data_IF_181521183072
#
_entry.id   IF_181521183072
#
_cell.length_a   1.000
_cell.length_b   1.000
_cell.length_c   1.000
_cell.angle_alpha   90.00
_cell.angle_beta   90.00
_cell.angle_gamma   90.00
#
_symmetry.space_group_name_H-M   'P 1'
#
loop_
_entity.id
_entity.type
_entity.pdbx_description
1 polymer ?
#
# COMPACT_ATOMS: atom_id res chain seq x y z
N UNK A 1 19.20 -8.70 25.84
CA UNK A 1 19.74 -9.93 27.13
C UNK A 1 20.63 -10.21 26.85
N UNK A 2 21.90 -11.19 27.41
CA UNK A 2 22.75 -11.23 26.93
C UNK A 2 22.71 -12.76 27.57
N UNK A 3 23.49 -13.81 26.15
CA UNK A 3 23.61 -15.38 26.42
C UNK A 3 24.84 -15.96 27.40
N UNK A 4 24.72 -17.09 28.38
CA UNK A 4 25.82 -17.31 29.07
C UNK A 4 27.40 -18.17 28.05
N UNK A 5 26.73 -17.87 26.75
CA UNK A 5 27.97 -18.76 25.86
C UNK A 5 28.07 -17.75 25.04
N UNK A 6 28.35 -16.83 25.23
CA UNK A 6 28.94 -15.50 24.24
C UNK A 6 28.85 -14.71 23.54
N UNK A 7 27.84 -15.44 22.38
CA UNK A 7 27.10 -14.45 21.16
C UNK A 7 26.12 -14.10 21.61
N UNK A 8 26.72 -12.58 20.42
CA UNK A 8 25.26 -12.00 20.73
C UNK A 8 24.19 -12.46 19.05
N UNK A 9 23.17 -13.54 19.45
CA UNK A 9 22.22 -13.19 18.30
C UNK A 9 21.19 -11.99 18.50
N UNK A 10 21.67 -11.11 17.44
CA UNK A 10 20.75 -9.77 17.10
C UNK A 10 19.26 -10.14 17.39
N UNK A 11 18.45 -9.92 18.23
CA UNK A 11 16.88 -9.67 18.28
C UNK A 11 16.40 -9.11 17.19
N UNK A 12 15.85 -9.52 16.12
CA UNK A 12 14.68 -9.02 15.14
C UNK A 12 13.78 -7.65 15.70
N UNK A 13 13.99 -6.63 15.52
CA UNK A 13 12.76 -5.66 15.42
C UNK A 13 11.60 -5.17 14.32
N UNK A 14 10.77 -4.99 14.34
CA UNK A 14 9.72 -4.40 13.79
C UNK A 14 8.72 -3.48 14.18
N UNK A 15 8.53 -2.20 13.68
CA UNK A 15 8.24 -1.24 14.03
C UNK A 15 6.03 -1.95 12.80
N UNK A 16 5.25 -1.73 14.06
CA UNK A 16 3.93 -1.86 13.42
C UNK A 16 3.20 -0.49 13.71
N UNK A 17 2.95 0.14 12.72
CA UNK A 17 2.40 0.98 12.72
C UNK A 17 0.97 0.88 12.34
N UNK A 18 -0.10 1.58 13.20
CA UNK A 18 -1.25 1.31 12.78
C UNK A 18 -2.18 2.87 12.79
N UNK A 19 -3.10 2.91 12.33
CA UNK A 19 -4.22 4.19 12.29
C UNK A 19 -4.28 4.35 13.81
N UNK A 20 -3.83 4.01 14.99
CA UNK A 20 -4.03 4.50 16.25
C UNK A 20 -2.72 4.58 16.79
N UNK A 21 -1.32 4.84 16.01
CA UNK A 21 0.11 4.93 16.51
C UNK A 21 1.10 3.62 16.05
N UNK A 22 1.88 3.95 16.71
CA UNK A 22 3.32 3.23 16.18
C UNK A 22 3.55 1.69 17.45
N UNK A 23 3.71 0.55 17.32
CA UNK A 23 4.31 -0.40 18.23
C UNK A 23 5.43 -1.09 17.68
N UNK A 24 6.65 -0.75 18.84
CA UNK A 24 7.92 -1.17 18.16
C UNK A 24 7.99 -2.78 19.25
N UNK A 25 8.12 -4.18 18.09
CA UNK A 25 8.26 -5.38 18.59
C UNK A 25 9.67 -5.68 18.31
N UNK A 26 10.18 -6.36 19.61
CA UNK A 26 11.28 -7.45 19.70
C UNK A 26 10.78 -9.00 19.76
N UNK A 27 11.28 -9.72 18.50
CA UNK A 27 11.21 -11.44 18.31
C UNK A 27 12.04 -11.76 18.79
N UNK A 28 12.04 -13.05 19.45
CA UNK A 28 12.72 -13.79 19.82
C UNK A 28 13.13 -15.20 18.74
N UNK A 29 13.89 -15.13 17.61
CA UNK A 29 14.64 -16.20 16.95
C UNK A 29 15.25 -17.08 18.02
N UNK A 30 15.92 -17.16 18.71
CA UNK A 30 16.30 -17.82 20.05
C UNK A 30 15.74 -19.19 20.35
N UNK A 31 14.01 -18.34 20.55
CA UNK A 31 12.91 -19.73 21.19
C UNK A 31 12.22 -20.12 20.27
N UNK A 32 11.78 -19.01 19.48
CA UNK A 32 10.78 -19.50 18.70
C UNK A 32 11.40 -19.31 16.82
N UNK A 33 12.55 -19.75 16.67
CA UNK A 33 12.91 -19.79 15.02
C UNK A 33 12.44 -19.64 14.41
N UNK A 34 10.91 -20.77 13.93
CA UNK A 34 10.34 -20.67 13.20
C UNK A 34 9.40 -20.24 12.86
N UNK A 35 9.19 -19.60 13.95
CA UNK A 35 7.68 -18.20 14.19
C UNK A 35 7.83 -17.50 13.58
N UNK A 36 9.52 -16.84 14.61
CA UNK A 36 10.27 -15.54 14.01
C UNK A 36 10.54 -15.63 12.50
N UNK A 37 10.92 -16.71 11.64
CA UNK A 37 11.20 -16.48 10.13
C UNK A 37 9.61 -16.73 9.01
N UNK A 38 9.34 -17.35 9.84
CA UNK A 38 7.58 -16.89 9.52
C UNK A 38 7.22 -15.69 9.26
N UNK A 39 7.21 -15.38 10.60
CA UNK A 39 6.21 -14.02 10.48
C UNK A 39 6.95 -12.48 10.30
N UNK A 40 8.32 -12.60 10.15
CA UNK A 40 9.00 -12.09 9.51
C UNK A 40 9.42 -12.11 8.00
N UNK A 41 8.88 -13.27 7.52
CA UNK A 41 8.58 -13.70 5.91
C UNK A 41 7.18 -12.88 5.46
N UNK A 42 6.22 -12.48 6.56
CA UNK A 42 5.16 -11.57 6.20
C UNK A 42 5.30 -10.37 6.19
N UNK A 43 5.79 -9.52 7.19
CA UNK A 43 6.09 -8.49 7.27
C UNK A 43 7.23 -8.26 6.09
N UNK A 44 8.15 -8.27 5.83
CA UNK A 44 9.16 -8.72 4.40
C UNK A 44 8.39 -8.56 3.12
N UNK A 45 7.26 -9.11 3.03
CA UNK A 45 6.44 -9.13 1.96
C UNK A 45 4.98 -8.59 2.36
N UNK A 46 5.42 -7.40 2.72
CA UNK A 46 4.42 -6.27 3.00
C UNK A 46 2.93 -6.65 3.15
N UNK A 47 2.60 -8.37 3.92
CA UNK A 47 1.12 -8.95 3.77
C UNK A 47 0.59 -8.05 4.70
N UNK A 48 1.01 -7.52 5.66
CA UNK A 48 0.15 -7.04 6.49
C UNK A 48 -0.28 -5.58 6.32
N UNK A 49 0.02 -4.87 5.55
CA UNK A 49 -0.51 -3.71 5.09
C UNK A 49 -1.87 -3.53 4.73
N UNK A 50 -2.76 -2.63 5.52
CA UNK A 50 -4.29 -2.70 4.97
C UNK A 50 -4.79 -3.91 5.62
N UNK A 51 -4.44 -4.84 6.21
CA UNK A 51 -4.89 -5.60 7.04
C UNK A 51 -5.06 -5.21 8.71
N UNK A 52 -6.98 -5.62 9.45
CA UNK A 52 -6.87 -5.02 10.38
C UNK A 52 -6.70 -6.18 11.54
N UNK A 53 -6.69 -5.05 12.56
CA UNK A 53 -7.17 -5.66 14.49
C UNK A 53 -8.59 -6.11 14.37
N UNK A 54 -8.92 -7.17 13.32
CA UNK A 54 -10.57 -7.71 13.25
C UNK A 54 -11.06 -8.68 14.36
N UNK A 55 -10.11 -8.53 15.60
CA UNK A 55 -11.00 -9.12 16.40
C UNK A 55 -9.95 -8.51 18.12
N UNK A 56 -10.97 -8.01 19.00
CA UNK A 56 -10.07 -6.61 20.15
C UNK A 56 -11.17 -7.15 21.38
N UNK A 57 -10.30 -7.89 22.18
CA UNK A 57 -11.25 -8.10 23.81
C UNK A 57 -10.36 -7.29 25.01
N UNK A 58 -11.37 -6.34 25.54
CA UNK A 58 -10.89 -5.82 26.48
C UNK A 58 -10.36 -6.18 28.09
N UNK A 59 -8.86 -5.94 28.31
CA UNK A 59 -8.72 -6.72 29.17
C UNK A 59 -8.28 -8.36 28.98
N UNK A 60 -7.77 -8.76 27.70
CA UNK A 60 -7.62 -9.77 27.32
C UNK A 60 -6.47 -9.49 26.07
N UNK A 61 -6.79 -9.47 24.68
CA UNK A 61 -6.03 -8.94 24.02
C UNK A 61 -6.13 -8.53 22.55
N UNK A 62 -5.94 -8.06 21.86
CA UNK A 62 -5.89 -7.23 20.11
C UNK A 62 -5.43 -8.76 19.17
N UNK A 63 -5.78 -9.19 17.70
CA UNK A 63 -5.30 -9.89 16.88
C UNK A 63 -6.04 -9.13 16.21
N UNK A 64 -4.71 -9.67 14.99
CA UNK A 64 -4.89 -9.29 13.83
C UNK A 64 -4.50 -9.97 12.61
N UNK A 65 -4.05 -9.22 11.69
CA UNK A 65 -3.06 -9.67 10.29
C UNK A 65 -3.77 -11.13 9.43
N UNK A 66 -4.70 -11.08 9.40
CA UNK A 66 -5.25 -12.46 8.26
C UNK A 66 -6.88 -11.94 7.72
N UNK A 67 -7.62 -10.16 8.07
CA UNK A 67 -8.17 -9.73 7.12
C UNK A 67 -8.43 -8.46 6.86
N UNK A 68 -8.81 -8.08 5.94
CA UNK A 68 -9.26 -6.77 5.73
C UNK A 68 -10.41 -6.51 6.38
N UNK A 69 -10.61 -4.50 5.95
CA UNK A 69 -11.58 -4.04 6.15
C UNK A 69 -12.90 -4.21 5.99
N UNK A 70 -13.24 -5.05 4.86
CA UNK A 70 -14.01 -5.88 4.68
C UNK A 70 -14.67 -7.26 5.45
N UNK A 71 -13.69 -7.56 6.34
CA UNK A 71 -13.55 -8.91 7.13
C UNK A 71 -13.51 -10.26 6.18
N UNK A 72 -12.65 -9.99 4.76
CA UNK A 72 -12.67 -10.80 4.09
C UNK A 72 -11.26 -11.40 3.76
N UNK A 73 -11.07 -12.79 4.97
CA UNK A 73 -9.71 -13.71 5.27
C UNK A 73 -8.73 -13.65 4.22
N UNK A 74 -7.85 -13.30 4.22
CA UNK A 74 -6.67 -13.00 3.17
C UNK A 74 -5.85 -14.23 3.16
N UNK A 75 -5.63 -14.66 2.02
CA UNK A 75 -4.95 -16.47 1.49
C UNK A 75 -3.26 -16.24 2.71
N UNK A 76 -2.98 -17.06 3.58
CA UNK A 76 -1.75 -17.28 3.59
C UNK A 76 -0.71 -16.91 2.52
N UNK A 77 0.60 -16.51 3.13
CA UNK A 77 1.46 -16.53 1.62
C UNK A 77 2.48 -18.36 1.93
N UNK A 78 2.49 -18.68 3.31
CA UNK A 78 3.20 -19.59 3.81
C UNK A 78 2.20 -20.78 4.33
N UNK A 79 3.22 -22.16 4.20
CA UNK A 79 2.28 -23.16 4.79
C UNK A 79 2.00 -23.08 6.76
N UNK A 80 1.26 -23.87 7.54
CA UNK A 80 1.09 -24.14 8.31
C UNK A 80 2.02 -24.37 8.95
N UNK A 81 2.50 -23.35 10.16
CA UNK A 81 3.69 -23.61 11.30
C UNK A 81 3.58 -24.73 12.15
N UNK A 82 4.76 -26.01 12.54
CA UNK A 82 4.90 -26.61 13.96
C UNK A 82 4.50 -25.60 14.56
N UNK A 83 3.61 -26.04 16.09
CA UNK A 83 3.79 -25.46 17.34
C UNK A 83 4.65 -24.89 18.29
N UNK A 84 5.30 -23.78 18.30
CA UNK A 84 6.51 -23.44 19.11
C UNK A 84 5.98 -22.75 20.23
N UNK A 85 4.98 -23.67 21.28
CA UNK A 85 4.60 -22.61 22.13
C UNK A 85 5.32 -23.51 23.87
N UNK A 86 6.02 -24.61 23.68
CA UNK A 86 6.75 -25.29 24.35
C UNK A 86 7.77 -24.89 24.46
N UNK A 87 8.38 -23.32 24.75
CA UNK A 87 9.91 -22.68 24.81
C UNK A 87 10.15 -21.90 25.94
N UNK A 88 9.14 -21.94 27.20
CA UNK A 88 9.27 -21.42 27.97
C UNK A 88 8.86 -19.76 28.44
N UNK A 89 8.17 -19.43 26.61
CA UNK A 89 8.04 -17.76 26.85
C UNK A 89 6.70 -18.23 27.79
N UNK A 90 6.33 -16.96 27.87
CA UNK A 90 4.66 -17.19 28.30
C UNK A 90 3.69 -16.28 27.85
N UNK A 91 2.42 -16.11 27.65
CA UNK A 91 1.61 -14.94 27.09
C UNK A 91 1.13 -13.95 28.33
N UNK A 92 2.29 -13.28 28.85
CA UNK A 92 2.50 -12.00 29.41
C UNK A 92 1.95 -11.01 28.78
N UNK A 93 1.32 -9.68 29.56
CA UNK A 93 1.53 -8.24 29.24
C UNK A 93 2.30 -7.93 28.17
N UNK A 94 1.58 -7.50 27.15
CA UNK A 94 2.94 -6.99 25.98
C UNK A 94 3.02 -7.76 24.87
N UNK A 95 3.11 -9.18 25.75
CA UNK A 95 3.64 -10.03 24.58
C UNK A 95 2.90 -10.44 23.13
N UNK A 96 3.63 -11.01 22.36
CA UNK A 96 2.97 -10.81 20.55
C UNK A 96 2.97 -12.77 20.57
N UNK A 97 1.95 -13.04 20.24
CA UNK A 97 1.90 -14.68 19.98
C UNK A 97 0.96 -15.02 18.46
N UNK A 98 1.07 -16.49 18.23
CA UNK A 98 0.58 -16.62 17.01
C UNK A 98 -0.79 -17.05 16.96
N UNK A 99 -1.90 -16.66 16.22
CA UNK A 99 -3.08 -17.46 16.40
C UNK A 99 -3.41 -18.53 16.13
N UNK A 100 -3.85 -19.05 16.27
CA UNK A 100 -4.18 -20.40 15.32
C UNK A 100 -5.73 -21.18 15.67
N UNK A 101 -5.87 -21.65 14.65
CA UNK A 101 -7.53 -22.89 15.19
C UNK A 101 -6.98 -23.88 16.16
N UNK A 102 -7.77 -24.75 16.59
CA UNK A 102 -7.95 -25.83 17.37
C UNK A 102 -7.17 -26.54 17.31
N UNK A 103 -6.66 -26.96 15.79
CA UNK A 103 -5.38 -28.06 15.53
C UNK A 103 -3.78 -26.87 15.95
N UNK A 104 -3.18 -27.68 16.20
CA UNK A 104 -2.11 -27.15 16.92
C UNK A 104 -1.01 -26.73 15.76
N UNK A 105 -0.70 -27.54 14.94
CA UNK A 105 0.06 -26.49 13.77
C UNK A 105 -0.38 -26.40 12.78
N UNK A 106 -1.35 -25.18 12.76
CA UNK A 106 -2.39 -24.21 11.86
C UNK A 106 -1.77 -23.18 12.12
N UNK A 107 -1.14 -22.49 12.51
CA UNK A 107 -0.73 -21.42 12.88
C UNK A 107 -0.32 -20.76 11.38
N UNK A 108 -0.50 -19.83 10.90
CA UNK A 108 -0.04 -18.95 9.98
C UNK A 108 0.65 -17.38 9.55
N UNK A 109 -0.93 -16.62 9.42
CA UNK A 109 -0.39 -15.44 9.65
C UNK A 109 -0.53 -14.26 10.69
N UNK A 110 -1.83 -14.95 11.28
CA UNK A 110 -2.48 -13.90 12.06
C UNK A 110 -1.98 -14.00 13.78
N UNK A 111 -1.59 -12.96 14.23
CA UNK A 111 -1.46 -13.22 15.79
C UNK A 111 -2.32 -11.93 16.48
N UNK A 112 -1.52 -11.86 18.22
CA UNK A 112 -2.54 -11.55 18.99
C UNK A 112 -1.28 -10.71 19.80
N UNK A 113 -1.80 -9.48 20.80
CA UNK A 113 -0.57 -8.89 21.48
C UNK A 113 -1.85 -9.20 22.61
N UNK A 114 -0.91 -9.31 24.05
CA UNK A 114 -1.99 -9.76 25.27
C UNK A 114 -1.68 -8.02 25.64
N UNK A 115 -2.91 -7.64 26.02
CA UNK A 115 -3.56 -6.46 27.07
C UNK A 115 -3.09 -6.90 28.29
N UNK A 116 -3.38 -7.83 28.87
CA UNK A 116 -2.77 -8.37 30.18
C UNK A 116 -2.00 -9.59 30.12
N UNK A 117 -1.64 -10.50 31.42
CA UNK A 117 -1.46 -11.83 31.85
C UNK A 117 -2.06 -12.76 31.25
N UNK A 118 -2.25 -13.18 30.48
CA UNK A 118 -3.04 -14.46 30.10
C UNK A 118 -2.32 -15.90 30.23
N UNK A 119 -2.06 -16.00 31.69
CA UNK A 119 -1.19 -17.46 31.64
C UNK A 119 -2.00 -18.97 31.64
N UNK A 120 -4.10 -18.58 30.75
CA UNK A 120 -4.14 -19.70 30.42
C UNK A 120 -3.82 -20.27 28.83
N UNK A 121 -3.43 -19.00 28.24
CA UNK A 121 -2.78 -19.31 27.13
C UNK A 121 -1.49 -20.00 26.89
N UNK A 122 -0.70 -19.69 28.22
CA UNK A 122 0.39 -21.19 28.30
C UNK A 122 0.49 -22.36 27.85
N UNK A 123 1.60 -22.84 27.06
CA UNK A 123 2.42 -23.98 26.83
C UNK A 123 1.91 -24.84 28.81
N UNK A 124 0.80 -25.54 29.26
CA UNK A 124 1.06 -26.20 30.44
C UNK A 124 1.58 -27.92 30.42
N UNK A 125 1.33 -28.11 28.91
CA UNK A 125 1.37 -29.91 28.93
C UNK A 125 0.15 -30.60 29.16
N UNK A 126 0.17 -31.67 29.00
CA UNK A 126 -1.32 -32.70 29.45
C UNK A 126 -2.37 -31.69 28.82
N UNK A 127 -2.48 -32.08 27.55
CA UNK A 127 -4.26 -31.24 26.95
C UNK A 127 -4.47 -29.62 26.77
N UNK A 128 -3.21 -28.98 27.33
CA UNK A 128 -2.89 -27.35 26.89
C UNK A 128 -1.72 -27.12 26.20
N UNK A 129 -1.66 -27.04 24.75
CA UNK A 129 -0.88 -26.92 23.93
C UNK A 129 -0.57 -25.39 23.65
N UNK A 130 -1.38 -24.92 24.64
CA UNK A 130 -1.24 -22.97 24.77
C UNK A 130 -0.78 -22.68 22.63
N UNK A 131 -0.42 -21.39 23.05
CA UNK A 131 -0.06 -20.28 21.84
C UNK A 131 1.70 -20.25 21.93
N UNK A 132 2.04 -20.10 20.88
CA UNK A 132 3.50 -19.94 20.81
C UNK A 132 3.58 -18.10 20.82
N UNK A 133 4.64 -18.01 21.84
CA UNK A 133 4.56 -16.61 22.06
C UNK A 133 6.30 -16.51 21.36
N UNK A 134 6.83 -15.44 20.06
CA UNK A 134 7.59 -15.22 19.68
C UNK A 134 7.98 -13.34 19.57
N UNK A 135 7.35 -12.57 20.13
CA UNK A 135 8.07 -11.42 20.63
C UNK A 135 7.30 -10.69 21.83
N UNK A 136 7.45 -9.35 22.08
CA UNK A 136 7.26 -8.74 22.93
C UNK A 136 7.56 -7.00 21.99
N UNK A 137 6.24 -6.71 22.65
CA UNK A 137 6.15 -4.63 22.74
C UNK A 137 6.81 -4.27 23.33
N UNK A 138 8.35 -3.74 23.03
CA UNK A 138 9.19 -2.75 23.54
C UNK A 138 9.08 -1.32 23.92
N UNK A 139 8.05 -0.91 22.99
CA UNK A 139 7.25 0.85 23.14
C UNK A 139 5.67 0.48 22.19
N UNK A 140 5.13 1.42 22.91
CA UNK A 140 3.72 1.53 22.30
C UNK A 140 2.78 0.94 22.76
N UNK A 141 2.91 0.18 24.26
CA UNK A 141 1.88 -0.16 25.12
C UNK A 141 0.45 0.67 25.11
N UNK A 142 1.31 1.61 25.10
CA UNK A 142 -0.10 2.39 25.21
C UNK A 142 -1.61 2.87 23.59
N UNK A 143 -0.75 2.13 22.85
CA UNK A 143 -1.01 2.03 21.64
C UNK A 143 -1.76 0.57 21.73
N UNK A 144 -1.53 -0.13 22.48
CA UNK A 144 -2.45 -1.41 22.18
C UNK A 144 -3.42 -1.49 23.32
N UNK A 145 -3.41 -0.76 24.39
CA UNK A 145 -4.74 -0.30 25.17
C UNK A 145 -5.45 0.49 24.93
N UNK A 146 -5.33 1.30 24.01
CA UNK A 146 -5.97 2.41 23.25
C UNK A 146 -6.69 1.46 21.96
N UNK A 147 -5.87 0.64 21.19
CA UNK A 147 -6.92 -0.54 20.85
C UNK A 147 -7.58 -1.40 20.96
N UNK A 148 -7.48 -1.90 22.53
CA UNK A 148 -8.04 -2.56 23.35
C UNK A 148 -9.23 -2.30 23.73
N UNK A 149 -9.08 -0.41 23.54
CA UNK A 149 -10.29 0.25 24.49
C UNK A 149 -11.46 0.51 23.38
N UNK A 150 -10.70 0.67 21.87
CA UNK A 150 -12.50 0.82 21.27
C UNK A 150 -13.47 0.59 21.28
N UNK A 151 -14.55 0.88 20.67
CA UNK A 151 -16.01 0.28 20.58
C UNK A 151 -16.13 -0.40 19.64
N UNK A 152 -17.01 -1.76 19.85
CA UNK A 152 -16.59 -3.23 19.47
C UNK A 152 -18.22 -3.55 18.66
N UNK A 153 -18.44 -4.14 17.63
CA UNK A 153 -19.54 -4.85 17.19
C UNK A 153 -19.11 -6.35 16.98
N UNK A 154 -20.68 -6.84 16.62
CA UNK A 154 -20.83 -8.22 16.15
C UNK A 154 -21.25 -8.22 14.26
N UNK A 155 -20.17 -8.39 13.57
CA UNK A 155 -20.10 -7.86 11.80
C UNK A 155 -20.16 -9.31 11.24
N UNK A 156 -20.71 -9.68 10.23
CA UNK A 156 -20.61 -11.04 9.42
C UNK A 156 -20.21 -12.00 10.04
N UNK A 157 -21.22 -11.92 11.23
CA UNK A 157 -20.92 -13.61 12.55
C UNK A 157 -19.62 -13.44 12.77
N UNK A 158 -18.72 -12.23 12.93
CA UNK A 158 -17.66 -12.29 13.38
C UNK A 158 -17.69 -10.86 15.14
N UNK A 159 -17.47 -11.79 16.38
CA UNK A 159 -17.74 -11.14 17.63
C UNK A 159 -16.26 -10.05 17.81
N UNK A 160 -16.56 -8.69 18.69
CA UNK A 160 -15.31 -8.35 19.34
C UNK A 160 -14.44 -7.69 18.25
N UNK A 161 -15.31 -7.14 17.09
CA UNK A 161 -14.64 -6.37 15.54
C UNK A 161 -14.82 -4.86 16.11
N UNK A 162 -13.66 -4.07 15.83
CA UNK A 162 -13.85 -2.71 16.11
C UNK A 162 -14.64 -1.73 15.09
N UNK A 163 -15.63 -1.04 15.65
CA UNK A 163 -16.58 -0.11 14.92
C UNK A 163 -15.73 0.28 13.89
N UNK A 164 -14.84 1.22 14.30
CA UNK A 164 -14.14 1.35 12.94
C UNK A 164 -12.55 1.00 13.15
N UNK A 165 -12.74 0.63 12.07
CA UNK A 165 -11.43 -0.28 11.56
C UNK A 165 -9.75 0.04 12.02
N UNK A 166 -9.28 -0.71 12.78
CA UNK A 166 -7.71 -0.24 13.38
C UNK A 166 -6.98 -0.75 12.60
N UNK A 167 -6.77 -0.36 11.39
CA UNK A 167 -5.71 -0.62 9.80
C UNK A 167 -4.18 -0.47 10.74
N UNK A 168 -3.79 -1.96 10.25
CA UNK A 168 -2.23 -2.06 10.03
C UNK A 168 -1.88 -1.32 8.75
N UNK A 169 -0.94 0.00 9.24
CA UNK A 169 -0.93 0.91 7.92
C UNK A 169 0.81 0.41 7.44
N UNK A 170 2.34 -0.16 8.29
CA UNK A 170 2.92 -0.73 7.81
C UNK A 170 3.36 -1.43 8.90
N UNK A 171 3.86 -2.79 8.29
CA UNK A 171 4.82 -3.65 9.15
C UNK A 171 6.61 -3.69 8.47
N UNK A 172 7.20 -2.87 9.46
CA UNK A 172 8.69 -3.19 8.53
C UNK A 172 9.77 -3.49 9.99
N UNK A 173 10.64 -4.77 9.06
CA UNK A 173 11.71 -5.06 10.17
C UNK A 173 12.95 -3.74 10.53
N UNK A 174 12.96 -3.33 11.55
CA UNK A 174 14.01 -2.47 12.44
C UNK A 174 15.21 -3.34 12.75
N UNK A 175 16.31 -2.51 12.62
CA UNK A 175 17.74 -3.39 13.09
C UNK A 175 17.65 -2.35 14.59
N UNK A 176 18.10 -3.45 15.37
CA UNK A 176 17.92 -2.88 16.68
C UNK A 176 18.55 -1.39 16.48
N UNK A 177 18.05 -0.50 17.30
CA UNK A 177 18.52 0.69 17.90
C UNK A 177 18.04 2.04 16.53
N UNK A 178 17.70 1.19 15.58
CA UNK A 178 16.87 2.99 14.65
C UNK A 178 15.65 3.55 14.87
N UNK A 179 16.42 4.93 15.04
CA UNK A 179 15.09 5.48 14.99
C UNK A 179 14.92 5.53 13.68
N UNK A 180 13.29 5.72 13.30
CA UNK A 180 12.81 5.42 12.16
C UNK A 180 12.40 7.07 11.85
N UNK A 181 13.20 7.58 11.05
CA UNK A 181 12.37 9.09 10.02
C UNK A 181 11.89 8.79 8.84
N UNK A 182 10.86 8.37 8.77
CA UNK A 182 10.29 8.21 7.49
C UNK A 182 10.35 9.43 6.32
N UNK A 183 11.21 10.30 6.49
CA UNK A 183 11.66 11.61 6.06
C UNK A 183 12.99 11.15 5.90
N UNK A 184 13.66 11.29 6.49
CA UNK A 184 14.92 10.99 6.50
C UNK A 184 15.43 12.00 7.72
N UNK A 185 14.59 12.73 8.07
CA UNK A 185 14.57 14.03 9.18
C UNK A 185 15.05 13.34 10.63
N UNK A 186 16.41 13.82 11.11
CA UNK A 186 16.13 13.61 12.64
C UNK A 186 16.85 15.51 13.18
N UNK A 187 16.04 15.44 14.21
CA UNK A 187 15.98 16.78 15.43
C UNK A 187 16.84 16.71 15.94
N UNK A 188 17.41 18.23 15.81
CA UNK A 188 19.13 18.01 16.90
C UNK A 188 18.88 19.23 17.82
N UNK A 189 19.02 18.70 18.99
CA UNK A 189 18.94 20.10 20.25
C UNK A 189 20.51 20.76 20.15
N UNK A 190 20.41 21.73 20.00
CA UNK A 190 21.97 22.96 19.76
C UNK A 190 21.49 24.17 20.80
N UNK A 191 22.89 24.08 21.70
CA UNK A 191 22.68 25.79 22.53
C UNK A 191 22.63 26.19 21.62
N UNK A 192 22.19 27.48 22.14
CA UNK A 192 21.66 28.87 21.85
C UNK A 192 23.12 29.35 21.08
N UNK A 193 22.74 29.68 20.20
CA UNK A 193 24.16 30.25 19.06
C UNK A 193 25.13 29.26 19.17
N UNK A 194 24.88 28.44 19.05
CA UNK A 194 26.06 26.95 18.15
C UNK A 194 25.83 26.81 16.83
N UNK A 195 26.71 26.49 16.21
CA UNK A 195 26.58 25.75 15.19
C UNK A 195 26.82 24.58 14.75
N UNK A 196 26.54 23.34 14.08
CA UNK A 196 26.65 22.12 14.27
C UNK A 196 27.14 21.37 12.69
N UNK A 197 27.73 19.66 12.52
CA UNK A 197 28.39 19.51 11.61
C UNK A 197 28.22 18.35 11.92
N UNK A 198 28.00 17.45 10.49
CA UNK A 198 28.03 15.74 10.53
C UNK A 198 28.67 15.03 9.81
N UNK A 199 28.70 13.64 9.84
CA UNK A 199 29.34 12.81 9.08
C UNK A 199 28.61 12.06 8.82
N UNK A 200 28.87 11.38 7.56
CA UNK A 200 28.44 10.24 7.09
C UNK A 200 28.86 8.81 7.06
N UNK A 201 29.87 8.39 7.27
CA UNK A 201 30.97 8.05 6.96
C UNK A 201 32.32 7.85 8.48
N UNK A 202 31.51 7.62 9.01
CA UNK A 202 32.08 7.48 10.81
C UNK A 202 33.06 8.46 10.87
N UNK A 203 32.79 10.02 10.73
CA UNK A 203 33.88 10.86 11.32
C UNK A 203 35.06 11.08 10.57
N UNK A 204 34.78 10.25 9.03
CA UNK A 204 36.41 11.00 7.97
C UNK A 204 36.16 12.09 7.24
N UNK A 205 34.58 12.66 6.91
CA UNK A 205 34.69 13.86 6.55
C UNK A 205 33.22 14.11 7.02
N UNK A 206 33.31 15.78 7.04
CA UNK A 206 32.65 16.34 8.31
C UNK A 206 32.00 17.75 6.98
N UNK A 207 30.68 17.46 7.00
CA UNK A 207 29.68 18.33 6.78
C UNK A 207 29.04 19.55 7.37
N UNK A 208 29.09 20.61 7.57
CA UNK A 208 28.44 21.84 8.13
C UNK A 208 27.04 21.73 7.72
N UNK A 209 25.67 21.79 9.07
CA UNK A 209 24.62 21.19 8.99
C UNK A 209 23.87 23.25 9.14
N UNK A 210 22.30 22.70 8.81
CA UNK A 210 21.91 24.29 9.03
C UNK A 210 21.05 23.72 10.07
N UNK A 211 20.41 24.97 10.46
CA UNK A 211 18.53 24.89 11.24
C UNK A 211 18.92 24.17 12.19
N UNK A 212 18.22 22.76 12.67
CA UNK A 212 17.94 22.11 13.44
C UNK A 212 17.61 20.98 13.48
N UNK A 213 17.63 20.49 11.96
CA UNK A 213 17.77 19.54 11.58
C UNK A 213 18.46 18.86 10.28
N UNK A 214 18.82 17.33 10.77
CA UNK A 214 19.56 16.42 9.55
C UNK A 214 18.94 16.13 9.22
N UNK A 215 18.69 15.88 7.54
CA UNK A 215 18.09 15.62 6.56
C UNK A 215 19.00 13.94 6.17
N UNK A 216 18.98 12.76 5.90
CA UNK A 216 19.50 11.62 5.34
C UNK A 216 18.71 11.35 4.23
N UNK A 217 19.78 11.26 2.79
CA UNK A 217 19.36 9.95 2.18
C UNK A 217 18.64 8.93 2.17
N UNK A 218 17.83 8.65 1.64
CA UNK A 218 17.35 7.29 1.09
C UNK A 218 18.61 5.98 1.66
N UNK A 219 18.72 5.42 2.83
CA UNK A 219 20.02 4.50 2.91
C UNK A 219 19.70 3.59 3.78
N UNK A 220 20.57 2.53 4.26
CA UNK A 220 20.75 2.19 5.53
C UNK A 220 22.81 2.56 5.90
N UNK A 221 22.11 3.35 7.37
CA UNK A 221 23.09 3.41 7.64
C UNK A 221 24.07 2.72 9.32
N UNK A 222 25.03 2.42 9.12
CA UNK A 222 25.51 1.57 10.32
C UNK A 222 25.74 2.31 11.93
N UNK A 223 25.60 1.86 12.71
CA UNK A 223 26.14 2.12 14.04
C UNK A 223 26.99 2.86 13.97
N UNK A 224 27.01 4.43 14.71
CA UNK A 224 28.50 5.20 14.43
C UNK A 224 28.90 5.52 13.22
N UNK A 225 28.01 5.27 12.14
CA UNK A 225 28.66 5.96 10.99
C UNK A 225 27.65 7.30 10.68
N UNK A 226 26.61 7.41 11.16
CA UNK A 226 26.14 8.97 10.98
C UNK A 226 26.53 9.53 12.16
N UNK A 227 27.41 10.72 12.35
CA UNK A 227 27.68 11.43 13.90
C UNK A 227 27.30 13.46 13.67
N UNK A 228 26.95 13.47 14.24
CA UNK A 228 26.85 14.72 14.86
C UNK A 228 27.72 15.66 16.00
N UNK A 229 28.20 17.02 15.62
CA UNK A 229 29.11 17.56 16.82
C UNK A 229 28.55 19.04 16.74
N UNK A 230 28.80 19.75 17.80
CA UNK A 230 27.86 21.11 18.02
C UNK A 230 29.71 22.07 18.11
N UNK A 231 29.39 23.01 17.72
CA UNK A 231 30.66 24.40 17.95
C UNK A 231 30.13 25.42 18.12
N UNK A 232 30.44 25.76 19.73
CA UNK A 232 30.03 27.37 20.53
C UNK A 232 31.47 28.22 20.84
N UNK A 233 30.86 29.17 20.08
CA UNK A 233 32.42 30.42 21.14
C UNK A 233 34.06 29.75 20.41
N UNK A 234 33.95 28.86 19.29
CA UNK A 234 35.31 28.13 18.25
C UNK A 234 35.55 26.93 19.35
N UNK A 235 35.01 26.47 20.29
CA UNK A 235 35.18 25.54 21.24
C UNK A 235 33.80 24.12 20.40
N UNK A 236 34.51 23.27 19.88
CA UNK A 236 34.04 22.09 19.46
C UNK A 236 33.32 20.95 20.10
N UNK A 237 32.01 20.11 20.39
CA UNK A 237 31.96 19.70 21.02
C UNK A 237 32.10 18.17 20.48
N UNK A 238 32.62 16.85 21.45
CA UNK A 238 32.65 15.30 20.91
C UNK A 238 31.43 14.88 19.83
N UNK A 239 31.76 14.11 19.15
CA UNK A 239 30.89 13.60 18.25
C UNK A 239 30.16 12.72 18.91
N UNK A 240 28.32 12.99 18.74
CA UNK A 240 27.87 11.72 18.92
C UNK A 240 27.82 11.24 17.94
N UNK A 241 27.80 9.82 18.05
CA UNK A 241 27.52 8.04 17.38
C UNK A 241 26.05 8.35 17.41
N UNK A 242 25.25 8.30 16.22
CA UNK A 242 23.73 8.10 16.33
C UNK A 242 23.82 6.43 16.08
N UNK A 243 22.40 5.61 16.58
CA UNK A 243 22.31 4.53 16.36
C UNK A 243 22.05 3.97 15.10
N UNK A 244 21.93 2.84 14.48
CA UNK A 244 21.90 2.39 12.94
C UNK A 244 20.60 2.48 12.81
N UNK A 245 20.77 3.63 11.34
CA UNK A 245 19.28 4.56 10.96
C UNK A 245 19.11 3.97 9.86
N UNK A 246 17.69 3.25 9.51
CA UNK A 246 17.19 3.08 8.01
C UNK A 246 16.31 4.02 7.59
N UNK A 247 16.52 4.93 6.52
CA UNK A 247 15.78 5.56 6.05
C UNK A 247 15.48 5.35 5.01
N UNK A 248 13.58 4.95 4.74
CA UNK A 248 12.95 4.10 3.73
C UNK A 248 12.58 5.69 2.83
N UNK A 249 12.84 5.41 1.64
CA UNK A 249 12.04 5.99 0.52
C UNK A 249 10.61 5.90 0.62
N UNK A 250 9.96 6.62 0.62
CA UNK A 250 8.16 6.44 0.08
C UNK A 250 7.97 5.70 -0.68
N UNK A 251 7.03 4.86 -0.64
CA UNK A 251 6.68 3.84 -1.57
C UNK A 251 6.17 4.71 -2.83
N UNK A 252 6.39 4.25 -3.73
CA UNK A 252 6.10 4.57 -4.91
C UNK A 252 5.03 4.69 -5.35
N UNK A 253 3.91 5.63 -6.34
CA UNK A 253 2.73 5.81 -6.98
C UNK A 253 2.61 5.72 -8.51
N UNK A 254 1.67 5.15 -8.94
CA UNK A 254 1.26 5.21 -10.00
C UNK A 254 -0.09 6.48 -10.66
N UNK A 255 0.08 7.27 -11.22
CA UNK A 255 -1.36 7.48 -11.97
C UNK A 255 -0.95 7.16 -13.13
N UNK A 256 -2.91 7.01 -13.79
CA UNK A 256 -2.80 6.74 -15.40
C UNK A 256 -3.65 7.75 -15.62
N UNK A 257 -4.14 7.81 -17.03
CA UNK A 257 -4.60 8.86 -17.97
C UNK A 257 -4.39 7.97 -19.08
N UNK A 258 -5.85 8.71 -19.86
CA UNK A 258 -6.05 8.56 -21.37
C UNK A 258 -6.05 9.92 -21.81
N UNK A 259 -5.58 9.64 -23.30
CA UNK A 259 -6.19 10.95 -24.35
C UNK A 259 -7.48 10.90 -24.83
N UNK A 260 -8.42 9.73 -24.60
CA UNK A 260 -9.16 9.88 -24.81
C UNK A 260 -9.87 8.57 -24.08
N UNK A 261 -11.83 8.94 -23.38
CA UNK A 261 -12.03 7.94 -22.68
C UNK A 261 -13.30 7.14 -23.27
N UNK A 262 -13.75 7.86 -24.90
CA UNK A 262 -14.79 6.82 -25.35
C UNK A 262 -14.19 6.46 -26.91
N UNK A 263 -13.85 5.31 -27.01
CA UNK A 263 -13.19 4.60 -27.88
C UNK A 263 -14.86 4.13 -29.10
N UNK A 264 -14.52 4.55 -29.62
CA UNK A 264 -15.62 3.69 -31.14
C UNK A 264 -14.59 2.90 -32.08
N UNK A 265 -15.04 1.86 -32.55
CA UNK A 265 -14.78 0.90 -33.49
C UNK A 265 -13.59 0.70 -33.77
N UNK A 266 -12.47 0.10 -33.24
CA UNK A 266 -11.49 0.06 -34.32
C UNK A 266 -10.29 1.32 -34.20
N UNK A 267 -11.18 2.20 -32.98
CA UNK A 267 -10.24 3.45 -32.51
C UNK A 267 -9.28 2.48 -31.58
N UNK A 268 -8.14 3.50 -31.77
CA UNK A 268 -7.08 3.38 -30.17
C UNK A 268 -7.00 4.42 -29.42
N UNK A 269 -6.31 4.35 -27.96
CA UNK A 269 -5.88 5.36 -27.28
C UNK A 269 -4.53 5.77 -26.82
N UNK A 270 -4.04 6.44 -26.50
CA UNK A 270 -2.78 6.19 -25.98
C UNK A 270 -3.18 6.48 -24.05
N UNK A 271 -2.46 5.44 -23.68
CA UNK A 271 -2.48 5.26 -22.04
C UNK A 271 -1.40 5.60 -21.75
N UNK A 272 -0.74 7.07 -20.70
CA UNK A 272 0.09 7.41 -20.01
C UNK A 272 -0.19 6.98 -18.65
N UNK A 273 1.12 6.43 -17.96
CA UNK A 273 1.36 6.09 -16.45
C UNK A 273 2.47 7.22 -16.22
N UNK A 274 2.55 7.68 -15.04
CA UNK A 274 3.21 8.40 -14.26
C UNK A 274 3.52 8.17 -12.72
N UNK A 275 4.43 7.63 -12.65
CA UNK A 275 5.28 7.71 -11.39
C UNK A 275 5.40 8.34 -10.49
N UNK A 276 5.41 8.29 -8.98
CA UNK A 276 5.60 9.47 -7.94
C UNK A 276 7.17 9.96 -8.08
N UNK A 277 8.02 8.54 -8.72
CA UNK A 277 8.94 8.25 -8.39
C UNK A 277 9.95 7.10 -9.48
N UNK A 278 11.33 7.42 -9.56
CA UNK A 278 11.56 6.33 -11.16
C UNK A 278 11.66 4.83 -10.53
N UNK A 279 11.07 4.20 -11.45
CA UNK A 279 11.50 2.51 -10.97
C UNK A 279 12.09 2.09 -12.09
N UNK A 280 12.71 0.80 -12.31
CA UNK A 280 13.34 0.35 -12.74
C UNK A 280 13.09 -0.94 -13.46
N UNK A 281 11.84 -1.59 -12.58
CA UNK A 281 11.33 -2.51 -13.00
C UNK A 281 9.61 -2.50 -13.14
N UNK A 282 9.29 -1.27 -13.47
CA UNK A 282 8.00 -0.86 -14.68
C UNK A 282 7.94 -1.20 -15.60
N UNK A 283 7.21 -2.47 -15.82
CA UNK A 283 6.95 -2.94 -17.22
C UNK A 283 5.22 -3.43 -17.44
N UNK A 284 5.46 -3.48 -18.97
CA UNK A 284 3.88 -3.89 -18.99
C UNK A 284 3.18 -4.82 -17.98
N UNK A 285 4.06 -6.34 -17.86
CA UNK A 285 3.55 -7.46 -16.75
C UNK A 285 2.83 -6.56 -15.58
N UNK A 286 3.46 -5.57 -15.11
CA UNK A 286 2.65 -5.06 -14.17
C UNK A 286 1.56 -4.07 -14.21
N UNK A 287 0.45 -4.13 -15.34
CA UNK A 287 -0.11 -3.46 -15.82
C UNK A 287 -1.29 -5.05 -15.77
N UNK A 288 -2.68 -4.59 -14.78
CA UNK A 288 -3.46 -5.69 -15.12
C UNK A 288 -4.84 -4.40 -16.50
N UNK A 289 -5.07 -5.30 -17.18
CA UNK A 289 -6.36 -4.91 -18.51
C UNK A 289 -6.93 -5.20 -18.61
N UNK A 290 -8.46 -5.39 -17.98
CA UNK A 290 -9.38 -6.07 -18.90
C UNK A 290 -10.69 -5.44 -19.72
N UNK A 291 -10.60 -6.10 -20.88
CA UNK A 291 -11.81 -6.01 -22.15
C UNK A 291 -10.86 -5.25 -23.33
N UNK A 292 -9.77 -4.79 -23.36
CA UNK A 292 -8.14 -4.66 -24.28
C UNK A 292 -7.49 -5.32 -24.13
N UNK A 293 -6.56 -5.10 -25.21
CA UNK A 293 -4.65 -5.42 -25.34
C UNK A 293 -4.03 -3.62 -25.12
N UNK A 294 -2.74 -4.46 -24.37
CA UNK A 294 -2.35 -2.89 -24.21
C UNK A 294 -0.59 -3.15 -25.31
N UNK A 295 -0.39 -2.03 -26.24
CA UNK A 295 0.82 -2.72 -27.28
C UNK A 295 1.66 -1.53 -27.53
N UNK A 296 2.66 -1.73 -27.61
CA UNK A 296 3.90 -0.37 -27.76
C UNK A 296 4.03 0.08 -26.34
N UNK A 297 4.32 -0.56 -25.62
CA UNK A 297 4.77 0.00 -24.38
C UNK A 297 6.21 0.27 -24.30
N UNK A 298 6.34 1.40 -23.85
CA UNK A 298 7.87 2.50 -23.80
C UNK A 298 7.47 3.33 -22.80
N UNK A 299 8.77 3.85 -22.01
CA UNK A 299 8.78 4.89 -21.42
C UNK A 299 10.76 4.54 -20.19
N UNK A 300 10.56 4.92 -19.58
CA UNK A 300 11.40 5.27 -18.35
C UNK A 300 11.89 5.93 -17.51
N UNK A 301 12.12 5.68 -15.98
CA UNK A 301 12.12 6.76 -14.92
C UNK A 301 10.76 6.56 -14.15
N UNK A 302 9.94 7.90 -14.68
CA UNK A 302 8.58 8.22 -14.32
C UNK A 302 7.59 8.41 -15.33
N UNK A 303 8.03 7.95 -16.37
CA UNK A 303 6.93 8.73 -17.28
C UNK A 303 6.94 7.12 -18.34
N UNK A 304 5.61 6.71 -18.78
CA UNK A 304 5.49 5.53 -19.57
C UNK A 304 4.71 5.52 -20.36
N UNK A 305 4.16 5.23 -21.61
CA UNK A 305 2.72 4.72 -22.10
C UNK A 305 2.95 3.32 -23.18
N UNK A 306 1.69 3.60 -23.67
CA UNK A 306 1.29 2.44 -23.95
C UNK A 306 0.01 2.89 -25.30
N UNK A 307 -0.54 1.68 -26.35
CA UNK A 307 -1.35 1.73 -27.16
C UNK A 307 -2.67 0.79 -26.81
N UNK A 308 -3.76 1.65 -26.40
CA UNK A 308 -5.06 0.81 -26.11
C UNK A 308 -6.03 0.40 -27.27
N UNK A 309 -5.72 -0.82 -27.30
CA UNK A 309 -6.71 -1.46 -28.59
C UNK A 309 -7.43 -2.52 -27.63
N UNK A 310 -9.22 -1.89 -27.87
CA UNK A 310 -9.46 -2.44 -27.05
C UNK A 310 -10.60 -3.25 -27.91
N UNK A 311 -10.44 -4.78 -27.02
CA UNK A 311 -11.54 -6.24 -27.73
C UNK A 311 -12.46 -5.61 -28.21
N UNK A 312 -12.86 -6.69 -29.75
CA UNK A 312 -13.50 -6.14 -30.58
C UNK A 312 -15.41 -6.49 -29.92
N UNK A 313 -16.00 -6.07 -29.09
CA UNK A 313 -16.80 -6.59 -28.40
C UNK A 313 -17.77 -5.34 -28.02
N UNK A 314 -19.22 -5.24 -28.02
CA UNK A 314 -20.06 -4.51 -27.74
C UNK A 314 -20.47 -3.77 -26.47
N UNK A 315 -20.19 -2.58 -26.39
CA UNK A 315 -20.86 -1.96 -25.09
C UNK A 315 -19.85 -2.41 -23.53
N UNK A 316 -18.79 -2.68 -23.79
CA UNK A 316 -17.75 -3.48 -22.39
C UNK A 316 -17.36 -2.58 -21.84
N UNK A 317 -16.94 -2.57 -20.83
CA UNK A 317 -15.91 -1.52 -19.99
C UNK A 317 -14.63 -2.40 -20.01
N UNK A 318 -13.96 -1.39 -20.14
CA UNK A 318 -12.62 -1.46 -20.56
C UNK A 318 -11.68 -0.93 -18.97
N UNK A 319 -11.08 -1.64 -18.52
CA UNK A 319 -10.41 -0.83 -17.03
C UNK A 319 -8.71 -1.82 -17.17
N UNK A 320 -8.32 -0.35 -16.99
CA UNK A 320 -6.39 -0.28 -16.73
C UNK A 320 -5.99 0.12 -15.29
N UNK A 321 -5.41 -0.70 -14.78
CA UNK A 321 -5.19 -0.67 -13.40
C UNK A 321 -3.50 -1.71 -13.16
N UNK A 322 -3.18 -0.71 -12.24
CA UNK A 322 -1.79 -1.17 -11.21
C UNK A 322 -2.09 -1.26 -10.34
N UNK A 323 -2.14 -2.46 -10.14
CA UNK A 323 -2.48 -3.01 -8.51
C UNK A 323 -0.87 -2.44 -7.35
N UNK A 324 -1.39 -2.27 -6.02
CA UNK A 324 0.17 -2.51 -5.16
C UNK A 324 1.11 -3.63 -5.63
N UNK A 325 2.11 -3.09 -5.31
CA UNK A 325 3.36 -4.03 -5.45
C UNK A 325 3.73 -4.56 -6.73
N UNK A 326 3.07 -3.46 -7.58
CA UNK A 326 3.57 -4.31 -8.69
C UNK A 326 4.72 -3.91 -9.48
N UNK A 327 5.23 -2.57 -9.52
CA UNK A 327 7.04 -2.60 -9.46
C UNK A 327 7.53 -1.78 -8.39
N UNK A 328 8.84 -1.67 -8.48
CA UNK A 328 9.92 -1.26 -7.69
C UNK A 328 10.14 -0.12 -7.80
N UNK A 329 10.65 1.05 -6.50
CA UNK A 329 11.70 2.08 -6.85
C UNK A 329 12.96 1.45 -7.14
N UNK A 330 14.10 2.35 -6.80
CA UNK A 330 15.60 1.88 -7.23
C UNK A 330 16.07 1.00 -5.88
N UNK A 331 15.35 1.03 -4.65
CA UNK A 331 15.32 0.76 -3.36
C UNK A 331 14.81 -0.70 -3.25
N UNK A 332 14.24 -0.75 -3.99
CA UNK A 332 13.23 -2.18 -4.18
C UNK A 332 12.03 -2.24 -3.44
N UNK A 333 11.36 -0.88 -2.79
CA UNK A 333 9.89 -0.49 -2.45
C UNK A 333 9.01 -1.10 -3.41
N UNK A 334 8.42 -1.50 -3.19
CA UNK A 334 6.64 -1.86 -3.91
C UNK A 334 5.75 -0.54 -3.74
N UNK A 335 5.22 -0.32 -5.44
CA UNK A 335 4.30 0.38 -4.84
C UNK A 335 3.07 0.40 -4.45
N UNK A 336 2.45 1.64 -3.57
CA UNK A 336 0.92 1.37 -2.41
C UNK A 336 -0.07 2.07 -3.60
N UNK A 337 -1.04 1.73 -3.16
CA UNK A 337 -2.63 1.82 -4.12
C UNK A 337 -2.39 3.46 -3.13
N UNK A 338 -2.63 4.38 -4.05
CA UNK A 338 -2.44 5.80 -4.08
C UNK A 338 -4.00 6.20 -3.08
N UNK A 339 -4.93 5.37 -3.20
CA UNK A 339 -5.97 5.84 -2.09
C UNK A 339 -6.84 6.56 -3.11
N UNK A 340 -6.60 6.93 -4.37
CA UNK A 340 -7.00 7.84 -5.07
C UNK A 340 -7.20 7.23 -6.44
N UNK A 341 -8.17 6.84 -6.99
CA UNK A 341 -8.81 6.31 -8.41
C UNK A 341 -7.71 6.43 -9.45
N UNK A 342 -6.44 7.08 -8.88
CA UNK A 342 -5.69 7.52 -9.94
C UNK A 342 -4.84 5.96 -10.83
N UNK A 343 -4.87 4.82 -9.76
CA UNK A 343 -3.70 3.46 -9.87
C UNK A 343 -4.91 3.05 -10.91
N UNK A 344 -6.08 3.35 -11.00
CA UNK A 344 -7.14 2.70 -11.83
C UNK A 344 -7.72 3.48 -13.02
N UNK A 345 -7.34 3.32 -14.63
CA UNK A 345 -8.35 4.30 -15.31
C UNK A 345 -9.54 3.03 -15.80
N UNK A 346 -11.03 3.69 -16.02
CA UNK A 346 -11.91 2.93 -16.67
C UNK A 346 -12.51 3.51 -18.54
N UNK A 347 -12.56 2.94 -18.78
CA UNK A 347 -12.78 3.72 -20.42
C UNK A 347 -14.44 2.70 -20.91
N UNK A 348 -15.08 2.97 -22.01
CA UNK A 348 -15.72 2.64 -22.29
C UNK A 348 -15.44 2.43 -24.02
N UNK A 349 -15.69 1.40 -24.30
CA UNK A 349 -15.48 0.82 -26.00
C UNK A 349 -17.01 0.73 -26.58
N UNK A 350 -17.68 1.47 -27.44
CA UNK A 350 -18.83 0.99 -27.80
C UNK A 350 -18.46 0.59 -29.42
N UNK A 351 -18.60 -0.72 -29.11
CA UNK A 351 -18.63 -1.49 -30.65
C UNK A 351 -19.84 -1.54 -31.51
N UNK A 352 -21.28 -0.17 -31.28
CA UNK A 352 -22.15 -0.24 -31.92
C UNK A 352 -22.04 1.25 -32.26
N UNK A 353 -22.02 1.63 -33.82
CA UNK A 353 -22.32 3.28 -33.97
C UNK A 353 -23.66 3.35 -33.53
N UNK A 354 -24.70 4.13 -33.24
CA UNK A 354 -25.90 4.32 -33.67
C UNK A 354 -26.73 3.70 -34.62
N UNK A 355 -27.55 3.23 -34.38
CA UNK A 355 -28.33 2.35 -35.74
C UNK A 355 -28.93 4.13 -36.01
N UNK A 356 -27.97 3.95 -37.41
CA UNK A 356 -29.26 4.97 -38.19
C UNK A 356 -30.67 4.71 -38.17
N UNK A 357 -31.23 5.87 -38.56
CA UNK A 357 -32.69 5.76 -38.33
C UNK A 357 -33.21 5.19 -39.47
N UNK A 358 -34.24 4.01 -39.59
CA UNK A 358 -34.52 3.16 -40.69
C UNK A 358 -34.91 4.00 -41.73
N UNK A 359 -34.41 3.31 -42.88
CA UNK A 359 -34.61 3.35 -44.52
C UNK A 359 -35.74 3.65 -44.89
N UNK A 360 -35.50 5.22 -45.09
CA UNK A 360 -36.99 5.67 -45.48
C UNK A 360 -37.22 5.62 -46.98
N UNK A 361 -38.44 5.20 -47.76
CA UNK A 361 -38.46 4.09 -48.86
C UNK A 361 -37.79 5.49 -50.20
N UNK A 362 -37.42 5.42 -50.97
CA UNK A 362 -37.38 6.20 -51.94
C UNK A 362 -38.84 6.58 -53.10
N UNK A 363 -38.72 7.87 -53.44
CA UNK A 363 -40.00 8.31 -53.72
C UNK A 363 -40.87 9.08 -53.06
N UNK A 364 -40.86 9.92 -51.68
CA UNK A 364 -41.50 10.62 -50.89
C UNK A 364 -40.56 11.92 -50.88
N UNK A 365 -40.96 13.15 -50.61
CA UNK A 365 -41.40 14.05 -50.83
C UNK A 365 -40.92 14.29 -49.08
N UNK A 366 -39.79 14.86 -48.55
CA UNK A 366 -39.59 15.34 -47.16
C UNK A 366 -39.96 16.91 -47.44
N UNK A 367 -40.85 17.32 -46.75
CA UNK A 367 -41.21 18.74 -46.71
C UNK A 367 -40.93 19.01 -45.22
N UNK A 368 -40.18 20.31 -45.27
CA UNK A 368 -40.02 21.25 -44.23
C UNK A 368 -41.00 22.71 -44.64
N UNK A 369 -40.76 24.00 -43.40
CA UNK A 369 -41.43 24.50 -43.78
C UNK A 369 -40.49 25.47 -45.18
N UNK A 370 -39.87 25.49 -44.67
CA UNK A 370 -39.24 26.51 -45.69
C UNK A 370 -38.34 25.91 -47.13
N UNK A 371 -38.73 24.46 -47.20
CA UNK A 371 -37.81 23.58 -48.31
C UNK A 371 -38.54 22.17 -48.47
N UNK A 372 -38.32 21.66 -49.86
CA UNK A 372 -38.80 20.41 -49.79
C UNK A 372 -37.67 19.74 -50.80
N UNK A 373 -37.41 18.34 -49.96
CA UNK A 373 -36.36 17.49 -50.51
C UNK A 373 -36.91 16.25 -51.15
N UNK A 374 -36.35 15.75 -52.28
CA UNK A 374 -36.65 14.49 -53.68
C UNK A 374 -35.37 13.66 -53.49
N UNK A 375 -35.40 12.78 -53.15
CA UNK A 375 -34.45 11.99 -53.42
C UNK A 375 -34.82 11.21 -54.56
N UNK A 376 -34.16 10.99 -55.49
CA UNK A 376 -34.53 10.26 -57.25
C UNK A 376 -33.68 8.62 -56.41
N UNK A 377 -34.38 7.74 -57.21
CA UNK A 377 -33.46 6.66 -57.65
C UNK A 377 -32.02 6.13 -58.38
N UNK A 378 -32.20 7.92 -59.06
CA UNK A 378 -30.90 7.64 -59.41
C UNK A 378 -29.38 8.14 -58.41
N UNK A 379 -30.00 8.30 -57.29
CA UNK A 379 -28.53 8.50 -56.37
C UNK A 379 -28.55 10.36 -56.08
N UNK A 380 -29.82 10.84 -57.11
CA UNK A 380 -29.03 12.36 -57.10
C UNK A 380 -30.31 13.15 -56.60
N UNK A 381 -30.03 14.32 -55.57
CA UNK A 381 -31.53 15.49 -54.75
C UNK A 381 -31.80 16.12 -55.30
N UNK A 382 -33.41 16.46 -55.42
CA UNK A 382 -33.53 17.95 -55.68
C UNK A 382 -33.53 18.81 -54.46
N UNK A 383 -33.25 19.72 -53.94
CA UNK A 383 -34.14 20.85 -52.97
C UNK A 383 -34.77 22.10 -54.14
N UNK A 384 -35.89 21.95 -53.12
CA UNK A 384 -36.45 23.60 -53.31
C UNK A 384 -37.09 24.01 -52.69
N UNK A 385 -36.26 25.78 -52.47
CA UNK A 385 -36.86 26.57 -51.57
C UNK A 385 -37.80 27.03 -51.59
N UNK A 386 -38.95 27.00 -50.62
CA UNK A 386 -40.56 27.82 -50.53
C UNK A 386 -40.45 29.14 -49.82
N UNK A 387 -41.16 29.87 -50.02
CA UNK A 387 -41.19 31.48 -49.90
C UNK A 387 -41.04 31.76 -48.09
N UNK A 388 -40.13 32.54 -47.55
CA UNK A 388 -40.26 33.22 -46.23
C UNK A 388 -41.59 32.88 -45.57
N UNK A 389 -41.63 32.39 -44.24
CA UNK A 389 -42.22 33.07 -43.50
C UNK A 389 -42.97 32.10 -42.03
N UNK A 390 -41.48 31.56 -41.76
CA UNK A 390 -42.07 30.62 -40.34
C UNK A 390 -40.62 30.68 -39.56
N UNK A 391 -40.66 31.20 -38.38
CA UNK A 391 -39.57 31.62 -37.03
C UNK A 391 -39.30 29.74 -36.55
N UNK A 392 -38.04 29.91 -36.76
CA UNK A 392 -36.55 29.13 -36.41
C UNK A 392 -37.29 28.22 -34.35
N UNK A 393 -37.21 27.07 -34.45
CA UNK A 393 -36.31 26.32 -32.82
C UNK A 393 -35.41 25.36 -32.91
N UNK A 394 -34.33 25.47 -32.51
CA UNK A 394 -33.27 25.06 -32.40
C UNK A 394 -33.61 23.77 -31.31
N UNK A 395 -33.52 22.46 -31.80
CA UNK A 395 -32.96 21.56 -31.09
C UNK A 395 -32.27 20.54 -31.62
N UNK A 396 -31.23 19.87 -31.02
CA UNK A 396 -30.16 19.02 -31.29
C UNK A 396 -31.00 18.48 -32.63
N UNK A 397 -29.83 17.75 -33.36
CA UNK A 397 -29.31 16.30 -33.53
C UNK A 397 -28.53 16.13 -35.19
N UNK A 398 -27.51 15.34 -35.31
CA UNK A 398 -27.11 14.88 -36.28
C UNK A 398 -25.99 15.99 -36.92
N UNK A 399 -24.57 15.24 -36.63
CA UNK A 399 -23.85 13.89 -37.21
C UNK A 399 -24.33 13.54 -38.41
#
# INVERSE_FOLDING_TARGET
MIRPDGQWTLSPEVTLSTSLGDMRIVLNPQLAPATVANWLGYVNSDYFNGLIFHRVIDGFMIQGGGFNADLEQQAPLYPTLALESNTGLTNALGTLAMARTDVPNSATSQFFINDVDNAKLDYSGDGNLGYAVFGEVASGMEVVQAISAVAKTTEKGYQDVPVKDVIILDASQTVAGAVLSGTGLIDLTLQSGATWSYSLDSGAQWSAGSGTQLDLSAGIYTEGQVQVRQTLGGMTSAAALLPAIKVVDAAPSVSISANDLLLGRNETTQISFTLSQPSTDFTLTDVTVLGAELVNFQGSGTQYTATLLPEVSAGHEVVVQVLPGRFNNAQGVGNLDSGTDQDRLTLNADAQPPLAPLLLAQGIWLENPQARLFLRPSGTATVELLPEDAPLQVANWLA
#
